data_IF_433736028069
#
_entry.id   IF_433736028069
#
_cell.length_a   1.000
_cell.length_b   1.000
_cell.length_c   1.000
_cell.angle_alpha   90.00
_cell.angle_beta   90.00
_cell.angle_gamma   90.00
#
_symmetry.space_group_name_H-M   'P 1'
#
loop_
_entity.id
_entity.type
_entity.pdbx_description
1 polymer ?
#
# COMPACT_ATOMS: atom_id res chain seq x y z
N UNK A 1 78.56 9.29 3.93
CA UNK A 1 78.06 10.21 4.79
C UNK A 1 77.22 9.86 6.02
N UNK A 2 77.41 9.98 7.31
CA UNK A 2 77.07 9.83 8.75
C UNK A 2 75.78 10.83 8.32
N UNK A 3 74.59 10.16 9.29
CA UNK A 3 74.86 10.13 11.17
C UNK A 3 74.22 11.49 10.79
N UNK A 4 72.97 11.45 12.03
CA UNK A 4 72.45 10.67 13.48
C UNK A 4 71.23 11.51 13.80
N UNK A 5 70.56 11.13 14.34
CA UNK A 5 69.70 11.82 15.87
C UNK A 5 69.18 13.14 15.39
N UNK A 6 68.11 13.66 16.48
CA UNK A 6 67.43 13.52 17.03
C UNK A 6 65.49 13.51 17.00
N UNK A 7 65.16 12.85 17.71
CA UNK A 7 64.11 12.76 18.90
C UNK A 7 63.74 14.42 19.78
N UNK A 8 62.34 14.77 19.45
CA UNK A 8 61.87 15.45 20.66
C UNK A 8 60.78 15.21 20.44
N UNK A 9 60.30 14.32 22.11
CA UNK A 9 58.89 14.20 22.64
C UNK A 9 58.76 15.42 23.26
N UNK A 10 57.38 16.16 22.91
CA UNK A 10 56.51 16.24 23.65
C UNK A 10 55.04 15.92 23.41
N UNK A 11 54.43 14.95 24.65
CA UNK A 11 53.09 14.82 24.72
C UNK A 11 52.51 16.41 25.35
N UNK A 12 50.93 16.00 25.02
CA UNK A 12 49.93 16.24 25.71
C UNK A 12 49.19 15.86 25.23
N UNK A 13 48.32 14.95 26.39
CA UNK A 13 46.99 14.06 26.25
C UNK A 13 45.60 14.60 25.37
N UNK A 14 44.63 13.82 25.10
CA UNK A 14 44.24 13.15 26.16
C UNK A 14 43.68 11.82 25.19
N UNK A 15 44.26 10.40 25.04
CA UNK A 15 43.13 9.51 24.66
C UNK A 15 41.77 9.46 25.81
N UNK A 16 40.46 9.87 25.47
CA UNK A 16 39.52 9.44 26.01
C UNK A 16 38.73 8.64 24.43
N UNK A 17 38.59 7.31 24.48
CA UNK A 17 37.37 6.16 23.51
C UNK A 17 36.53 7.24 24.63
N UNK A 18 35.47 7.40 23.32
CA UNK A 18 34.22 8.04 24.14
C UNK A 18 33.32 6.57 24.80
N UNK A 19 33.36 6.20 25.58
CA UNK A 19 32.77 5.01 26.03
C UNK A 19 30.86 5.44 26.05
N UNK A 20 30.88 6.11 25.35
CA UNK A 20 29.54 7.01 25.11
C UNK A 20 28.45 5.84 24.16
N UNK A 21 28.78 4.80 23.68
CA UNK A 21 28.02 4.07 22.78
C UNK A 21 28.15 2.28 23.33
N UNK A 22 28.50 2.51 24.33
CA UNK A 22 28.02 1.04 25.23
C UNK A 22 26.88 0.75 26.07
N UNK A 23 26.37 1.71 26.03
CA UNK A 23 25.41 1.50 27.25
C UNK A 23 24.06 2.66 26.83
N UNK A 24 24.06 2.62 24.88
CA UNK A 24 22.89 3.30 24.68
C UNK A 24 21.56 2.30 24.52
N UNK A 25 20.61 2.91 25.68
CA UNK A 25 19.45 1.92 25.47
C UNK A 25 19.04 1.08 24.21
N UNK A 26 19.13 -0.03 23.90
CA UNK A 26 18.59 -0.75 22.92
C UNK A 26 17.77 -0.36 22.73
N UNK A 27 17.47 0.22 21.56
CA UNK A 27 16.38 0.72 20.84
C UNK A 27 14.86 -0.30 21.43
N UNK A 28 13.71 0.16 21.58
CA UNK A 28 12.54 -1.04 22.05
C UNK A 28 12.73 -2.02 20.95
N UNK A 29 12.56 -3.35 21.16
CA UNK A 29 12.29 -4.24 20.03
C UNK A 29 10.95 -3.60 19.62
N UNK A 30 11.03 -3.57 18.17
CA UNK A 30 9.13 -3.42 17.51
C UNK A 30 8.32 -4.68 18.17
N UNK A 31 7.30 -4.18 18.87
CA UNK A 31 6.14 -5.51 19.08
C UNK A 31 6.31 -6.54 18.41
N UNK A 32 6.56 -7.76 18.79
CA UNK A 32 6.11 -8.65 17.59
C UNK A 32 4.74 -8.39 17.20
N UNK A 33 4.17 -8.82 15.66
CA UNK A 33 3.06 -9.03 14.91
C UNK A 33 2.33 -10.08 15.78
N UNK A 34 0.56 -9.79 15.93
CA UNK A 34 -0.05 -10.76 15.97
C UNK A 34 -0.09 -12.23 15.10
N UNK A 35 -0.82 -13.13 15.85
CA UNK A 35 -1.29 -14.26 15.36
C UNK A 35 -1.95 -13.87 13.82
N UNK A 36 -2.96 -12.84 13.68
CA UNK A 36 -3.56 -12.79 12.70
C UNK A 36 -3.25 -11.85 11.46
N UNK A 37 -1.93 -10.86 11.87
CA UNK A 37 -0.99 -10.45 10.59
C UNK A 37 -0.40 -11.30 10.46
N UNK A 38 0.21 -11.95 11.09
CA UNK A 38 1.42 -13.15 10.55
C UNK A 38 0.39 -14.24 9.78
N UNK A 39 -0.62 -14.97 10.01
CA UNK A 39 -1.55 -15.12 9.11
C UNK A 39 -1.75 -14.39 7.82
N UNK A 40 -2.43 -13.17 7.89
CA UNK A 40 -2.34 -12.70 6.57
C UNK A 40 -1.29 -12.69 6.00
N UNK A 41 0.26 -12.01 6.10
CA UNK A 41 1.40 -12.33 5.79
C UNK A 41 1.64 -13.09 4.89
N UNK A 42 1.13 -14.38 5.32
CA UNK A 42 1.88 -16.22 4.62
C UNK A 42 0.86 -16.04 3.61
N UNK A 43 -0.51 -15.59 3.34
CA UNK A 43 -1.38 -15.66 2.45
C UNK A 43 -0.86 -14.77 1.32
N UNK A 44 -0.35 -13.58 1.88
CA UNK A 44 0.20 -12.65 0.59
C UNK A 44 1.75 -13.14 0.40
N UNK A 45 1.91 -13.94 0.85
CA UNK A 45 3.35 -14.50 0.66
C UNK A 45 3.30 -15.62 -0.28
N UNK A 46 2.41 -16.68 0.09
CA UNK A 46 2.17 -17.71 -0.79
C UNK A 46 1.23 -17.43 -2.00
N UNK A 47 0.57 -16.04 -2.43
CA UNK A 47 0.27 -15.77 -3.75
C UNK A 47 1.39 -15.19 -4.38
N UNK A 48 2.14 -14.55 -3.30
CA UNK A 48 3.33 -13.62 -4.53
C UNK A 48 4.03 -14.93 -4.93
N UNK A 49 4.23 -16.12 -4.04
CA UNK A 49 4.82 -17.27 -4.24
C UNK A 49 4.74 -17.84 -5.83
N UNK A 50 3.28 -17.96 -5.48
CA UNK A 50 2.48 -18.37 -6.81
C UNK A 50 3.02 -17.79 -7.99
N UNK A 51 2.97 -16.41 -7.97
CA UNK A 51 2.77 -15.48 -8.96
C UNK A 51 4.05 -15.17 -9.45
N UNK A 52 5.12 -16.14 -9.36
CA UNK A 52 6.62 -16.08 -10.29
C UNK A 52 7.54 -15.81 -9.24
N UNK A 53 7.70 -15.05 -8.09
CA UNK A 53 8.27 -14.57 -7.11
C UNK A 53 9.26 -16.10 -6.04
N UNK A 54 10.14 -15.71 -6.22
CA UNK A 54 10.65 -16.99 -4.92
C UNK A 54 9.87 -16.70 -3.64
N UNK A 55 10.01 -17.31 -3.13
CA UNK A 55 8.93 -17.75 -1.40
C UNK A 55 9.65 -17.14 -0.40
N UNK A 56 11.09 -17.73 -0.63
CA UNK A 56 11.68 -17.01 0.70
C UNK A 56 12.33 -15.43 0.30
N UNK A 57 12.27 -15.11 -1.02
CA UNK A 57 12.30 -13.38 -0.89
C UNK A 57 11.62 -12.44 0.11
N UNK A 58 9.85 -12.90 -0.91
CA UNK A 58 9.21 -12.00 -0.16
C UNK A 58 9.21 -12.51 1.55
N UNK A 59 9.24 -14.02 1.83
CA UNK A 59 9.29 -14.07 3.43
C UNK A 59 10.35 -13.00 4.13
N UNK A 60 11.43 -13.04 3.74
CA UNK A 60 12.58 -12.32 4.00
C UNK A 60 12.55 -10.84 3.97
N UNK A 61 11.29 -10.40 3.42
CA UNK A 61 10.80 -8.64 3.02
C UNK A 61 9.96 -8.37 4.56
N UNK A 62 8.91 -9.82 4.93
CA UNK A 62 8.54 -9.38 6.04
C UNK A 62 9.24 -9.78 7.44
N UNK A 63 10.22 -10.58 7.30
CA UNK A 63 10.83 -10.35 8.28
C UNK A 63 11.67 -9.14 8.86
N UNK A 64 12.27 -8.59 7.65
CA UNK A 64 12.80 -7.21 7.81
C UNK A 64 11.65 -6.51 8.52
N UNK A 65 10.56 -6.35 8.02
CA UNK A 65 9.45 -5.04 7.94
C UNK A 65 8.87 -5.44 9.72
N UNK A 66 8.76 -6.91 10.06
CA UNK A 66 8.61 -6.85 11.93
C UNK A 66 9.76 -6.91 12.84
N UNK A 67 10.99 -7.00 12.26
CA UNK A 67 11.80 -6.61 12.61
C UNK A 67 12.11 -4.57 13.04
N UNK A 68 11.72 -3.91 12.35
CA UNK A 68 11.17 -2.80 12.31
C UNK A 68 12.42 -2.06 10.98
N UNK A 69 12.88 -3.24 9.97
CA UNK A 69 14.05 -2.50 9.46
C UNK A 69 12.85 -2.30 7.97
N UNK A 70 12.51 -0.57 7.84
CA UNK A 70 11.40 -0.13 6.96
C UNK A 70 11.77 0.70 5.76
N UNK A 71 12.90 0.27 5.17
CA UNK A 71 13.37 1.00 4.17
C UNK A 71 12.53 1.00 2.60
N UNK A 72 12.54 2.27 2.23
CA UNK A 72 11.40 3.02 0.96
C UNK A 72 10.77 1.88 0.12
N UNK A 73 12.32 0.38 -0.35
CA UNK A 73 11.91 -0.17 -1.52
C UNK A 73 11.30 -1.34 -0.93
N UNK A 74 11.42 -2.36 0.33
CA UNK A 74 10.83 -3.16 0.71
C UNK A 74 9.33 -2.37 0.90
N UNK A 75 8.53 -1.46 1.65
CA UNK A 75 7.56 -1.15 1.76
C UNK A 75 6.74 -1.29 0.54
N UNK A 76 7.47 -0.75 -0.67
CA UNK A 76 6.82 -0.63 -2.02
C UNK A 76 6.71 -1.76 -1.83
N UNK A 77 7.32 -3.02 -2.20
CA UNK A 77 7.14 -4.27 -2.76
C UNK A 77 6.21 -4.82 -1.85
N UNK A 78 6.23 -4.87 -0.29
CA UNK A 78 5.31 -5.08 0.79
C UNK A 78 3.73 -4.91 0.03
N UNK A 79 3.65 -3.21 0.31
CA UNK A 79 2.02 -2.96 -0.03
C UNK A 79 1.77 -3.09 -1.47
N UNK A 80 2.89 -2.82 -2.33
CA UNK A 80 2.07 -3.27 -3.84
C UNK A 80 1.58 -5.06 -3.88
N UNK A 81 2.05 -5.91 -2.66
CA UNK A 81 1.81 -7.41 -2.55
C UNK A 81 0.81 -7.34 -2.20
N UNK A 82 0.30 -6.85 -0.95
CA UNK A 82 -0.69 -6.53 -0.15
C UNK A 82 -2.26 -6.29 -1.02
N UNK A 83 -2.18 -5.38 -1.70
CA UNK A 83 -2.58 -4.70 -2.47
C UNK A 83 -3.17 -5.30 -3.69
N UNK A 84 -2.03 -6.32 -4.41
CA UNK A 84 -2.31 -7.07 -5.54
C UNK A 84 -3.13 -8.41 -4.76
N UNK A 85 -2.57 -9.20 -3.69
CA UNK A 85 -3.55 -10.41 -3.29
C UNK A 85 -4.74 -10.08 -3.02
N UNK A 86 -5.25 -8.99 -2.36
CA UNK A 86 -6.55 -8.17 -1.78
C UNK A 86 -7.37 -7.64 -3.08
N UNK A 87 -6.50 -7.24 -3.94
CA UNK A 87 -7.36 -7.07 -5.04
C UNK A 87 -7.95 -8.35 -6.37
N UNK A 88 -7.10 -9.26 -6.37
CA UNK A 88 -7.43 -10.64 -6.87
C UNK A 88 -8.57 -11.10 -6.37
N UNK A 89 -8.46 -11.43 -4.90
CA UNK A 89 -9.32 -12.11 -4.33
C UNK A 89 -10.55 -11.45 -4.13
N UNK A 90 -10.42 -10.25 -4.22
CA UNK A 90 -11.85 -9.39 -3.64
C UNK A 90 -12.41 -9.59 -5.05
N UNK A 91 -12.25 -9.36 -6.47
CA UNK A 91 -12.41 -9.13 -7.73
C UNK A 91 -12.91 -10.71 -8.43
N UNK A 92 -12.11 -12.17 -7.73
CA UNK A 92 -12.94 -13.18 -7.74
C UNK A 92 -14.39 -13.14 -7.62
N UNK A 93 -14.67 -12.15 -6.12
CA UNK A 93 -16.19 -12.29 -5.65
C UNK A 93 -16.95 -11.43 -6.48
N UNK A 94 -16.49 -10.20 -6.56
CA UNK A 94 -17.23 -9.20 -7.09
C UNK A 94 -17.35 -9.11 -8.15
N UNK A 95 -16.72 -9.88 -9.76
CA UNK A 95 -17.15 -9.68 -10.85
C UNK A 95 -18.22 -10.08 -11.57
N UNK A 96 -18.37 -11.43 -11.27
CA UNK A 96 -19.50 -12.25 -11.52
C UNK A 96 -20.95 -11.66 -10.96
N UNK A 97 -20.85 -11.08 -9.81
CA UNK A 97 -22.22 -10.13 -9.26
C UNK A 97 -22.27 -8.62 -10.08
N UNK A 98 -20.67 -7.77 -10.07
CA UNK A 98 -21.26 -6.89 -11.01
C UNK A 98 -20.95 -6.20 -12.06
N UNK A 99 -20.03 -7.33 -12.43
CA UNK A 99 -19.78 -7.65 -14.33
C UNK A 99 -20.39 -8.71 -14.83
N UNK A 100 -21.39 -9.28 -14.48
CA UNK A 100 -22.56 -10.24 -14.96
C UNK A 100 -22.05 -10.22 -16.35
N UNK A 101 -22.51 -9.45 -17.35
CA UNK A 101 -22.93 -9.05 -18.71
C UNK A 101 -21.44 -8.69 -19.49
N UNK A 102 -20.19 -8.46 -18.68
CA UNK A 102 -18.87 -7.92 -19.36
C UNK A 102 -19.14 -6.55 -19.09
N UNK A 103 -19.52 -5.83 -18.22
CA UNK A 103 -19.62 -4.31 -18.72
C UNK A 103 -20.41 -4.09 -17.06
N UNK A 104 -19.48 -3.58 -15.98
CA UNK A 104 -20.22 -2.75 -15.31
C UNK A 104 -21.01 -1.80 -15.14
N UNK A 105 -22.43 -1.48 -14.05
CA UNK A 105 -23.23 -0.67 -14.05
C UNK A 105 -22.26 0.52 -13.35
N UNK A 106 -21.60 1.40 -13.63
CA UNK A 106 -21.18 2.20 -12.48
C UNK A 106 -21.75 3.04 -12.10
N UNK A 107 -23.39 4.02 -12.57
CA UNK A 107 -24.06 4.32 -12.00
C UNK A 107 -24.88 4.05 -10.54
N UNK A 108 -24.86 2.63 -10.95
CA UNK A 108 -25.81 1.87 -9.82
C UNK A 108 -24.79 1.22 -8.80
N UNK A 109 -23.48 0.87 -9.02
CA UNK A 109 -22.58 0.75 -8.17
C UNK A 109 -22.67 2.59 -7.52
N UNK A 110 -22.28 3.47 -7.96
CA UNK A 110 -22.10 5.35 -7.30
C UNK A 110 -23.46 5.56 -6.70
N UNK A 111 -24.49 4.61 -6.89
CA UNK A 111 -25.91 4.76 -5.78
C UNK A 111 -25.54 3.95 -4.71
N UNK A 112 -24.80 2.94 -4.72
CA UNK A 112 -24.91 1.93 -3.67
C UNK A 112 -23.90 2.93 -2.68
N UNK A 113 -22.73 2.73 -3.29
CA UNK A 113 -21.24 3.84 -2.45
C UNK A 113 -22.21 5.21 -1.62
N UNK A 114 -22.99 5.55 -2.32
CA UNK A 114 -23.28 6.92 -1.87
C UNK A 114 -24.63 6.76 -0.77
N UNK A 115 -25.73 5.38 -0.61
CA UNK A 115 -26.28 5.28 0.08
C UNK A 115 -25.28 4.51 1.57
N UNK A 116 -24.05 4.10 0.88
CA UNK A 116 -23.28 3.26 2.41
C UNK A 116 -22.73 4.36 2.65
N UNK A 117 -22.64 5.81 2.51
CA UNK A 117 -22.13 6.70 3.43
C UNK A 117 -20.59 7.34 2.48
N UNK A 118 -20.11 6.16 1.35
CA UNK A 118 -18.77 6.31 0.92
C UNK A 118 -18.35 7.25 -0.09
N UNK A 119 -19.65 7.87 -0.76
CA UNK A 119 -19.13 8.57 -1.65
C UNK A 119 -18.60 9.84 -1.69
N UNK A 120 -18.22 10.46 -0.96
CA UNK A 120 -17.20 11.30 -0.89
C UNK A 120 -15.60 10.73 -0.89
N UNK A 121 -15.44 10.28 0.26
CA UNK A 121 -14.78 9.35 0.35
C UNK A 121 -13.99 8.51 -1.57
N UNK A 122 -14.84 8.16 -2.07
CA UNK A 122 -14.73 7.68 -3.10
C UNK A 122 -14.22 8.85 -4.08
N UNK A 123 -14.75 9.82 -4.09
CA UNK A 123 -14.18 10.77 -4.88
C UNK A 123 -13.10 11.43 -4.15
N UNK A 124 -13.17 11.39 -3.13
CA UNK A 124 -11.45 11.97 -2.88
C UNK A 124 -10.28 10.92 -3.15
N UNK A 125 -10.56 9.49 -3.14
CA UNK A 125 -9.58 8.63 -3.17
C UNK A 125 -8.82 9.07 -4.59
N UNK A 126 -10.14 8.82 -5.80
CA UNK A 126 -10.16 8.89 -6.79
C UNK A 126 -8.78 10.17 -7.42
N UNK A 127 -9.52 10.93 -6.96
CA UNK A 127 -8.78 12.77 -6.98
C UNK A 127 -7.16 12.00 -6.73
N UNK A 128 -6.82 11.59 -5.26
CA UNK A 128 -5.81 11.90 -4.67
C UNK A 128 -4.57 10.73 -5.42
N UNK A 129 -5.27 9.06 -5.96
CA UNK A 129 -4.48 8.55 -6.24
C UNK A 129 -4.48 7.94 -8.21
N UNK A 130 -5.26 9.08 -8.98
CA UNK A 130 -5.65 9.02 -10.23
C UNK A 130 -4.82 10.19 -10.76
N UNK A 131 -3.72 10.42 -11.34
CA UNK A 131 -2.95 11.77 -11.92
C UNK A 131 -4.52 12.23 -12.97
N UNK A 132 -4.34 13.73 -12.51
CA UNK A 132 -5.26 14.58 -13.13
C UNK A 132 -5.36 14.29 -14.79
N UNK A 133 -4.37 14.22 -15.96
CA UNK A 133 -4.44 13.56 -16.90
C UNK A 133 -5.48 12.39 -17.55
N UNK A 134 -5.50 11.83 -16.36
CA UNK A 134 -6.30 9.95 -16.19
C UNK A 134 -7.80 9.92 -15.36
N UNK A 135 -7.92 11.23 -15.03
CA UNK A 135 -9.10 11.33 -14.04
C UNK A 135 -10.64 11.78 -15.23
N UNK A 136 -11.21 11.35 -15.48
CA UNK A 136 -12.69 11.41 -15.81
C UNK A 136 -13.08 12.84 -15.74
N UNK A 137 -13.09 13.73 -16.77
CA UNK A 137 -13.15 14.93 -16.57
C UNK A 137 -14.68 15.65 -15.56
N UNK A 138 -15.69 15.37 -15.44
CA UNK A 138 -16.46 15.01 -14.63
C UNK A 138 -16.19 14.83 -13.21
N UNK A 139 -15.36 14.42 -12.86
CA UNK A 139 -14.70 13.54 -11.61
C UNK A 139 -14.35 14.86 -10.49
N UNK A 140 -13.58 16.14 -11.20
CA UNK A 140 -13.49 17.35 -10.26
C UNK A 140 -14.70 18.18 -10.89
N UNK A 141 -15.30 18.17 -11.77
CA UNK A 141 -16.41 19.11 -11.43
C UNK A 141 -17.54 19.56 -10.60
N UNK A 142 -17.31 20.44 -9.45
CA UNK A 142 -17.94 20.53 -8.17
C UNK A 142 -19.65 20.75 -8.78
N UNK A 143 -19.98 21.39 -9.90
CA UNK A 143 -20.87 21.29 -10.54
C UNK A 143 -21.90 20.03 -10.18
N UNK A 144 -21.14 19.02 -10.85
CA UNK A 144 -21.96 17.77 -10.94
C UNK A 144 -22.76 17.62 -10.27
N UNK A 145 -23.97 16.50 -10.23
CA UNK A 145 -24.32 15.24 -8.93
C UNK A 145 -23.26 14.31 -8.60
N UNK A 146 -23.39 14.39 -7.23
CA UNK A 146 -22.73 13.61 -6.34
C UNK A 146 -22.66 12.06 -6.81
N UNK A 147 -23.58 12.01 -7.67
CA UNK A 147 -23.71 10.26 -8.50
C UNK A 147 -22.50 10.49 -9.80
N UNK A 148 -22.88 11.69 -9.87
CA UNK A 148 -22.05 11.59 -11.53
C UNK A 148 -20.74 11.38 -11.09
N UNK A 149 -20.46 12.39 -10.06
CA UNK A 149 -19.32 12.72 -9.69
C UNK A 149 -18.34 10.95 -9.39
N UNK A 150 -19.08 10.18 -8.41
CA UNK A 150 -19.21 8.72 -7.66
C UNK A 150 -19.05 8.17 -9.13
N UNK A 151 -19.79 8.27 -10.05
CA UNK A 151 -19.42 7.02 -11.50
C UNK A 151 -17.92 7.75 -11.97
N UNK A 152 -17.35 8.47 -12.36
CA UNK A 152 -16.50 9.16 -12.72
C UNK A 152 -15.59 8.78 -11.82
N UNK A 153 -15.19 8.84 -10.69
CA UNK A 153 -14.23 8.27 -10.03
C UNK A 153 -14.38 6.58 -9.71
N UNK A 154 -15.19 5.69 -10.38
CA UNK A 154 -15.19 5.15 -10.44
C UNK A 154 -14.68 4.35 -11.51
N UNK A 155 -15.48 5.01 -12.40
CA UNK A 155 -14.24 4.79 -14.19
C UNK A 155 -12.93 5.12 -14.18
N UNK A 156 -12.60 6.35 -13.59
CA UNK A 156 -11.10 6.49 -13.23
C UNK A 156 -9.94 5.89 -12.80
N UNK A 157 -10.58 5.21 -11.38
CA UNK A 157 -10.03 4.31 -10.86
C UNK A 157 -9.71 2.94 -12.08
N UNK A 158 -11.31 2.49 -12.83
CA UNK A 158 -11.40 1.24 -13.21
C UNK A 158 -10.12 1.10 -14.29
N UNK A 159 -9.57 1.83 -14.81
CA UNK A 159 -9.21 2.32 -16.09
C UNK A 159 -7.75 2.66 -15.63
N UNK A 160 -7.55 2.73 -14.53
CA UNK A 160 -5.89 3.95 -14.16
C UNK A 160 -4.57 2.43 -14.66
N UNK A 161 -3.83 3.20 -15.54
CA UNK A 161 -2.57 2.13 -15.86
C UNK A 161 -1.67 3.42 -15.44
N UNK A 162 -0.38 2.81 -14.67
CA UNK A 162 0.66 3.86 -14.52
C UNK A 162 1.37 3.46 -15.39
N UNK A 163 1.66 4.93 -16.44
CA UNK A 163 3.00 5.00 -17.40
C UNK A 163 3.97 5.11 -16.65
N UNK A 164 4.26 5.08 -15.04
CA UNK A 164 5.73 5.39 -14.47
C UNK A 164 6.11 3.99 -13.78
N UNK A 165 7.30 3.51 -14.49
CA UNK A 165 7.63 2.35 -14.04
C UNK A 165 7.98 2.23 -12.20
N UNK A 166 8.17 3.34 -11.92
CA UNK A 166 8.82 3.66 -10.80
C UNK A 166 7.38 4.32 -9.77
N UNK A 167 6.14 4.18 -9.93
CA UNK A 167 4.82 4.17 -9.54
C UNK A 167 4.11 3.11 -9.73
N UNK A 168 4.29 2.13 -9.33
CA UNK A 168 3.58 0.89 -9.10
C UNK A 168 2.48 1.01 -8.60
N UNK A 169 3.62 1.69 -7.35
CA UNK A 169 2.14 1.62 -5.87
C UNK A 169 1.10 2.12 -5.83
N UNK A 170 0.90 2.79 -6.53
CA UNK A 170 -0.18 3.85 -6.82
C UNK A 170 -1.44 3.21 -7.68
N UNK A 171 -0.63 2.36 -8.99
CA UNK A 171 -1.70 1.15 -9.66
C UNK A 171 -2.25 0.56 -8.38
N UNK A 172 -1.90 -0.24 -7.73
CA UNK A 172 -1.74 -1.02 -6.95
C UNK A 172 -2.63 -0.71 -5.70
N UNK A 173 -2.89 0.75 -5.49
CA UNK A 173 -3.87 1.00 -4.21
C UNK A 173 -5.42 1.91 -5.57
N UNK A 174 -5.17 2.21 -6.08
CA UNK A 174 -5.87 2.72 -7.26
C UNK A 174 -7.04 1.15 -7.44
N UNK A 175 -6.21 0.24 -7.76
CA UNK A 175 -7.07 -0.86 -8.14
C UNK A 175 -7.83 -1.92 -6.55
N UNK A 176 -7.06 -2.16 -5.79
CA UNK A 176 -7.59 -2.31 -4.66
C UNK A 176 -8.61 -1.39 -3.80
N UNK A 177 -8.44 0.25 -4.04
CA UNK A 177 -9.43 1.32 -3.73
C UNK A 177 -10.75 1.21 -4.68
N UNK A 178 -10.57 0.61 -6.06
CA UNK A 178 -11.53 0.13 -7.46
C UNK A 178 -12.73 -1.06 -6.20
N UNK A 179 -12.07 -2.26 -6.35
CA UNK A 179 -12.71 -3.47 -5.70
C UNK A 179 -13.19 -3.22 -4.30
N UNK A 180 -12.90 -2.34 -3.52
CA UNK A 180 -13.55 -2.08 -2.24
C UNK A 180 -14.59 -1.34 -2.74
N UNK A 181 -14.73 -0.82 -3.77
CA UNK A 181 -15.82 0.47 -3.79
C UNK A 181 -17.00 -0.45 -4.53
N UNK A 182 -16.71 -0.91 -5.15
CA UNK A 182 -17.63 -2.24 -6.16
C UNK A 182 -18.35 -3.04 -5.08
N UNK A 183 -17.19 -3.94 -4.01
CA UNK A 183 -18.28 -4.80 -3.22
C UNK A 183 -19.04 -4.04 -2.46
N UNK A 184 -19.13 -2.69 -2.31
CA UNK A 184 -20.49 -2.14 -1.68
C UNK A 184 -21.85 -2.03 -2.70
N UNK A 185 -21.61 -2.44 -4.09
CA UNK A 185 -22.83 -2.17 -5.06
C UNK A 185 -22.76 -3.57 -4.76
N UNK A 186 -22.15 -5.01 -4.41
CA UNK A 186 -22.85 -6.12 -4.02
C UNK A 186 -24.27 -6.72 -3.07
N UNK A 187 -24.48 -5.09 -2.21
CA UNK A 187 -25.42 -5.07 -1.68
C UNK A 187 -24.97 -6.50 -0.23
N UNK A 188 -23.32 -6.46 -0.40
CA UNK A 188 -23.14 -7.25 0.94
C UNK A 188 -22.83 -8.89 0.87
N UNK A 189 -22.86 -9.16 -0.64
CA UNK A 189 -22.47 -10.49 -1.07
C UNK A 189 -21.03 -10.59 -1.30
N UNK A 190 -20.20 -9.45 -1.48
CA UNK A 190 -19.03 -9.58 -1.04
C UNK A 190 -18.19 -8.69 -0.21
N UNK A 191 -17.43 -9.20 0.60
CA UNK A 191 -16.95 -8.58 1.61
C UNK A 191 -15.43 -8.00 1.62
N UNK A 192 -15.41 -6.95 1.67
CA UNK A 192 -13.99 -6.34 1.76
C UNK A 192 -13.39 -6.85 3.29
N UNK A 193 -11.98 -7.30 3.17
CA UNK A 193 -11.32 -7.86 4.53
C UNK A 193 -11.05 -5.99 5.10
N UNK A 194 -10.48 -6.19 6.45
CA UNK A 194 -10.21 -4.84 7.14
C UNK A 194 -8.55 -4.55 6.37
N UNK A 195 -7.68 -5.18 5.71
CA UNK A 195 -6.45 -4.97 5.11
C UNK A 195 -6.88 -4.33 4.18
N UNK A 196 -7.95 -4.53 3.23
CA UNK A 196 -8.35 -4.24 1.90
C UNK A 196 -9.40 -2.45 2.29
N UNK A 197 -9.99 -2.34 3.12
CA UNK A 197 -10.36 -1.25 4.02
C UNK A 197 -8.95 0.10 4.21
N UNK A 198 -8.19 -0.90 4.67
CA UNK A 198 -6.95 -0.21 5.27
C UNK A 198 -6.08 0.26 4.00
N UNK A 199 -5.85 -0.47 2.64
CA UNK A 199 -4.93 -0.23 1.80
C UNK A 199 -5.82 0.72 1.22
N UNK A 200 -7.19 0.82 1.12
CA UNK A 200 -8.28 1.55 0.38
C UNK A 200 -8.03 3.21 1.25
N UNK A 201 -7.81 3.32 2.31
CA UNK A 201 -7.64 4.65 3.00
C UNK A 201 -9.03 5.10 3.41
N UNK A 202 -9.81 3.92 3.96
CA UNK A 202 -10.95 3.95 4.72
C UNK A 202 -11.05 4.17 5.93
N UNK A 203 -9.98 3.38 6.65
CA UNK A 203 -9.77 2.84 8.00
C UNK A 203 -8.33 3.03 8.12
N UNK A 204 -7.54 3.19 9.76
CA UNK A 204 -6.52 4.01 9.46
C UNK A 204 -5.43 2.48 9.98
N UNK A 205 -3.95 2.45 10.01
CA UNK A 205 -3.38 1.19 9.79
C UNK A 205 -2.72 0.99 11.48
#
# INVERSE_FOLDING_TARGET
MRAALTLSLLLLAACSPSDRAANAPAAPKAPLPSQDVLAYQNKVIEFVAANGTRRGVIARLYERYNAGNRDRAMLEVIESSEASYETVTLSECVNPVIMRDGSPDFLAVARSVIKAGQGDALIAKALADVPKERQVPVLADVKQSKEKRAQAALMSLHGYTSTDPGNKLSLFRANAAFYYYLSLGTDGACAASPELKHIAGVEPK
#
